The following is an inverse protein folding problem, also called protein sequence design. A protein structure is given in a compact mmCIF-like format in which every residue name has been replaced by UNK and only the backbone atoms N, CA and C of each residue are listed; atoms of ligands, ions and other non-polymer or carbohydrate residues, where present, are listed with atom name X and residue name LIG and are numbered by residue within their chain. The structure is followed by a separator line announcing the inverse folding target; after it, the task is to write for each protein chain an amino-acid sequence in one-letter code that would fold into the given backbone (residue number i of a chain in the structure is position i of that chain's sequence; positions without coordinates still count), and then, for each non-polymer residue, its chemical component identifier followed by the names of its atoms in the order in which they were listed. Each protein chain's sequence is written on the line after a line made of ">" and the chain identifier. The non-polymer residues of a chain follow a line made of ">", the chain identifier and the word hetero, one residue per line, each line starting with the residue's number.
data_IF_294839352930
#
_entry.id   IF_294839352930
#
_cell.length_a   1.000
_cell.length_b   1.000
_cell.length_c   1.000
_cell.angle_alpha   90.00
_cell.angle_beta   90.00
_cell.angle_gamma   90.00
#
_symmetry.space_group_name_H-M   'P 1'
#
loop_
_entity.id
_entity.type
_entity.pdbx_description
1 polymer ?
#
# COMPACT_ATOMS: atom_id res chain seq x y z
N UNK A 1 6.09 23.09 31.21
CA UNK A 1 6.53 24.19 30.45
C UNK A 1 7.22 24.07 29.31
N UNK A 2 6.56 24.79 28.13
CA UNK A 2 7.09 24.12 26.87
C UNK A 2 8.86 24.64 26.31
N UNK A 3 9.01 25.68 27.13
CA UNK A 3 10.67 26.01 27.16
C UNK A 3 11.97 24.91 27.62
N UNK A 4 11.03 24.36 29.19
CA UNK A 4 12.15 22.86 29.44
C UNK A 4 12.29 22.09 28.71
N UNK A 5 11.17 21.64 27.61
CA UNK A 5 10.98 20.46 26.95
C UNK A 5 12.15 21.07 25.66
N UNK A 6 12.20 22.03 25.18
CA UNK A 6 13.05 22.80 24.47
C UNK A 6 14.46 22.40 24.89
N UNK A 7 14.59 22.85 25.91
CA UNK A 7 16.36 23.07 26.34
C UNK A 7 16.79 21.56 27.15
N UNK A 8 15.81 21.12 27.28
CA UNK A 8 16.18 20.13 28.40
C UNK A 8 15.34 18.55 28.22
N UNK A 9 13.99 18.65 27.24
CA UNK A 9 13.61 17.36 26.74
C UNK A 9 14.18 16.54 25.94
N UNK A 10 14.24 15.07 25.70
CA UNK A 10 14.47 14.06 25.45
C UNK A 10 14.62 14.64 23.90
N UNK A 11 15.32 14.08 22.95
CA UNK A 11 15.91 14.26 21.24
C UNK A 11 14.50 13.69 20.66
N UNK A 12 13.89 14.95 19.72
CA UNK A 12 13.01 14.73 18.85
C UNK A 12 13.32 12.68 17.73
N UNK A 13 12.44 12.52 17.77
CA UNK A 13 13.18 11.05 16.81
C UNK A 13 12.96 11.73 15.40
N UNK A 14 13.77 11.36 14.38
CA UNK A 14 14.01 11.20 13.11
C UNK A 14 12.91 10.41 12.25
N UNK A 15 11.62 11.33 11.79
CA UNK A 15 10.48 10.64 10.76
C UNK A 15 10.97 10.79 9.46
N UNK A 16 10.64 9.51 9.05
CA UNK A 16 10.60 9.99 7.06
C UNK A 16 9.67 10.82 6.86
N UNK A 17 9.80 11.37 5.79
CA UNK A 17 8.86 12.59 5.74
C UNK A 17 9.08 12.23 4.06
N UNK A 18 9.55 11.33 3.23
CA UNK A 18 9.30 10.55 2.08
C UNK A 18 8.10 11.38 1.26
N UNK A 19 8.68 11.63 0.10
CA UNK A 19 7.55 12.32 -0.70
C UNK A 19 7.89 12.11 -2.26
N UNK A 20 6.64 11.20 -2.82
CA UNK A 20 7.11 11.33 -4.51
C UNK A 20 6.13 12.81 -5.02
N UNK A 21 7.67 13.02 -5.89
CA UNK A 21 7.15 14.50 -6.56
C UNK A 21 7.53 14.23 -8.28
N UNK A 22 6.37 14.94 -8.87
CA UNK A 22 5.87 14.67 -10.38
C UNK A 22 7.43 14.84 -10.72
N UNK A 23 8.52 15.82 -10.47
CA UNK A 23 9.82 16.11 -11.03
C UNK A 23 10.60 14.74 -10.76
N UNK A 24 10.44 14.42 -9.46
CA UNK A 24 11.28 13.37 -9.37
C UNK A 24 10.87 12.00 -9.86
N UNK A 25 9.82 11.89 -10.25
CA UNK A 25 8.96 10.40 -11.50
C UNK A 25 9.44 10.53 -12.59
N UNK A 26 9.44 11.88 -12.92
CA UNK A 26 10.02 12.40 -14.53
C UNK A 26 11.46 11.97 -14.49
N UNK A 27 12.32 12.20 -14.01
CA UNK A 27 13.83 12.50 -13.77
C UNK A 27 14.14 10.42 -13.21
N UNK A 28 13.01 10.01 -13.14
CA UNK A 28 13.17 8.54 -12.55
C UNK A 28 13.43 7.69 -13.79
N UNK A 29 11.75 8.14 -14.54
CA UNK A 29 11.70 7.53 -15.71
C UNK A 29 12.50 7.70 -16.86
N UNK A 30 13.15 8.61 -17.00
CA UNK A 30 14.63 9.27 -17.90
C UNK A 30 15.76 8.55 -17.54
N UNK A 31 15.83 8.22 -16.58
CA UNK A 31 17.11 7.15 -15.70
C UNK A 31 16.95 5.55 -15.73
N UNK A 32 17.34 4.85 -16.81
CA UNK A 32 17.77 3.36 -17.02
C UNK A 32 17.45 2.57 -15.57
N UNK A 33 18.61 2.70 -15.25
CA UNK A 33 19.46 2.07 -14.00
C UNK A 33 18.52 2.57 -12.77
N UNK A 34 17.04 3.13 -12.64
CA UNK A 34 16.40 3.40 -11.43
C UNK A 34 15.33 3.46 -11.91
N UNK A 35 14.49 2.48 -11.14
CA UNK A 35 12.76 2.43 -11.16
C UNK A 35 12.52 3.18 -10.23
N UNK A 36 11.27 3.91 -10.15
CA UNK A 36 10.57 4.41 -8.90
C UNK A 36 9.78 3.59 -8.27
N UNK A 37 9.90 2.06 -8.54
CA UNK A 37 9.49 1.17 -7.07
C UNK A 37 10.95 0.92 -6.51
N UNK A 38 11.71 1.01 -6.56
CA UNK A 38 13.47 0.59 -6.53
C UNK A 38 13.45 1.81 -5.70
N UNK A 39 12.94 3.08 -6.31
CA UNK A 39 13.06 4.01 -5.26
C UNK A 39 12.58 4.20 -3.98
N UNK A 40 11.09 3.88 -3.89
CA UNK A 40 10.17 3.83 -2.97
C UNK A 40 10.77 2.43 -1.93
N UNK A 41 11.06 1.42 -2.30
CA UNK A 41 11.72 0.07 -1.65
C UNK A 41 12.83 0.34 -1.04
N UNK A 42 13.24 1.56 -1.26
CA UNK A 42 14.80 1.86 -0.52
C UNK A 42 14.43 3.12 0.38
N UNK A 43 13.13 4.03 0.33
CA UNK A 43 12.71 4.34 1.24
C UNK A 43 12.98 4.67 2.63
N UNK A 44 13.11 5.66 3.39
CA UNK A 44 13.12 5.61 4.82
C UNK A 44 11.83 5.37 5.38
N UNK A 45 10.56 5.78 4.46
CA UNK A 45 9.09 5.52 4.76
C UNK A 45 8.66 3.93 5.06
N UNK A 46 9.14 2.78 4.51
CA UNK A 46 9.30 1.76 4.41
C UNK A 46 9.89 0.81 5.50
N UNK A 47 11.12 1.59 5.66
CA UNK A 47 12.04 1.28 6.79
C UNK A 47 11.11 0.28 7.83
N UNK A 48 10.44 1.18 8.77
CA UNK A 48 9.40 0.13 9.55
C UNK A 48 8.84 -1.17 9.29
N UNK A 49 8.41 -0.70 8.20
CA UNK A 49 7.75 -2.10 7.60
C UNK A 49 8.89 -3.39 7.65
N UNK A 50 9.86 -2.70 7.28
CA UNK A 50 10.94 -4.01 6.90
C UNK A 50 11.70 -4.51 8.30
N UNK A 51 11.85 -3.47 9.13
CA UNK A 51 11.96 -3.60 10.29
C UNK A 51 11.35 -4.44 11.08
N UNK A 52 10.00 -4.36 11.07
CA UNK A 52 8.98 -5.38 11.52
C UNK A 52 8.70 -6.24 10.86
N UNK A 53 9.04 -6.84 9.84
CA UNK A 53 9.48 -7.89 8.62
C UNK A 53 10.64 -8.87 9.07
N UNK A 54 11.63 -7.97 9.76
CA UNK A 54 13.16 -8.48 9.71
C UNK A 54 12.98 -9.40 11.63
N UNK A 55 11.82 -8.72 12.22
CA UNK A 55 11.56 -9.67 13.56
C UNK A 55 11.16 -10.82 14.01
N UNK A 56 11.51 -11.55 15.00
CA UNK A 56 11.12 -12.80 14.83
C UNK A 56 9.44 -12.92 14.86
N UNK A 57 9.21 -12.23 14.81
CA UNK A 57 7.42 -11.80 14.96
C UNK A 57 6.77 -12.06 13.15
N UNK A 58 7.27 -12.41 12.50
CA UNK A 58 6.71 -12.02 11.14
C UNK A 58 6.27 -13.81 10.46
N UNK A 59 7.21 -14.75 11.35
CA UNK A 59 6.22 -16.14 11.03
C UNK A 59 5.14 -16.36 11.96
N UNK A 60 4.80 -15.70 12.78
CA UNK A 60 3.70 -15.76 14.07
C UNK A 60 2.41 -14.73 13.27
N UNK A 61 2.26 -13.72 12.70
CA UNK A 61 1.49 -12.95 11.83
C UNK A 61 1.22 -13.42 10.68
N UNK A 62 2.45 -14.13 10.01
CA UNK A 62 1.79 -15.04 8.29
C UNK A 62 0.83 -15.85 8.89
N UNK A 63 0.97 -16.95 9.71
CA UNK A 63 0.40 -17.80 10.25
C UNK A 63 -1.26 -17.27 10.81
N UNK A 64 -0.97 -16.31 11.39
CA UNK A 64 -2.35 -15.47 11.91
C UNK A 64 -3.18 -15.37 10.41
N UNK A 65 -2.37 -14.33 9.58
CA UNK A 65 -2.82 -14.03 8.08
C UNK A 65 -3.75 -15.32 7.59
N UNK A 66 -2.81 -15.98 7.12
CA UNK A 66 -3.14 -17.53 6.54
C UNK A 66 -4.20 -18.16 7.34
N UNK A 67 -4.73 -17.70 8.53
CA UNK A 67 -5.95 -18.71 9.08
C UNK A 67 -7.02 -17.44 8.74
N UNK A 68 -7.08 -16.18 8.83
CA UNK A 68 -7.85 -15.20 8.50
C UNK A 68 -8.28 -15.63 7.04
N UNK A 69 -7.28 -15.80 6.31
CA UNK A 69 -8.23 -15.39 4.87
C UNK A 69 -9.09 -17.38 4.61
N UNK A 70 -8.14 -18.36 5.35
CA UNK A 70 -8.84 -19.51 5.19
C UNK A 70 -10.48 -19.17 5.65
N UNK A 71 -10.75 -18.67 6.80
CA UNK A 71 -12.06 -18.03 7.49
C UNK A 71 -12.76 -17.22 6.09
N UNK A 72 -12.29 -16.82 5.80
CA UNK A 72 -13.24 -15.58 4.81
C UNK A 72 -13.12 -16.12 3.09
N UNK A 73 -12.22 -17.39 3.10
CA UNK A 73 -12.46 -17.99 1.78
C UNK A 73 -13.70 -19.17 2.29
N UNK A 74 -13.62 -19.85 3.33
CA UNK A 74 -14.91 -20.40 3.59
C UNK A 74 -16.23 -19.35 3.89
N UNK A 75 -15.86 -18.14 3.85
CA UNK A 75 -17.45 -17.41 4.19
C UNK A 75 -17.78 -17.17 3.04
N UNK A 76 -16.84 -16.69 1.95
CA UNK A 76 -17.27 -16.52 0.49
C UNK A 76 -17.64 -17.77 -0.07
N UNK A 77 -17.19 -19.23 0.05
CA UNK A 77 -18.39 -19.88 -0.47
C UNK A 77 -19.49 -19.83 -0.03
N UNK A 78 -19.94 -19.43 1.19
CA UNK A 78 -21.28 -19.31 1.79
C UNK A 78 -21.80 -18.48 0.69
N UNK A 79 -21.60 -17.30 0.57
CA UNK A 79 -22.07 -16.25 -0.35
C UNK A 79 -22.51 -16.55 -1.55
N UNK A 80 -21.89 -17.28 -2.29
CA UNK A 80 -21.74 -17.70 -3.59
C UNK A 80 -23.33 -18.13 -4.03
N UNK A 81 -23.94 -18.65 -3.85
CA UNK A 81 -25.41 -19.12 -4.17
C UNK A 81 -26.34 -17.63 -4.70
N UNK A 82 -26.08 -16.76 -4.11
CA UNK A 82 -27.05 -14.97 -4.03
C UNK A 82 -26.38 -14.01 -4.71
N UNK A 83 -24.98 -13.58 -5.26
CA UNK A 83 -24.42 -12.44 -5.68
C UNK A 83 -23.83 -12.51 -6.53
N UNK A 84 -23.34 -13.54 -7.37
CA UNK A 84 -22.18 -13.10 -7.84
C UNK A 84 -22.48 -12.87 -9.63
N UNK A 85 -23.86 -12.65 -10.41
CA UNK A 85 -24.48 -12.11 -11.06
C UNK A 85 -24.32 -10.59 -11.62
N UNK A 86 -24.25 -10.14 -10.30
CA UNK A 86 -25.02 -8.48 -9.95
C UNK A 86 -24.03 -7.31 -10.27
N UNK A 87 -22.64 -7.80 -9.65
CA UNK A 87 -21.13 -6.67 -9.81
C UNK A 87 -20.29 -6.31 -10.55
N UNK A 88 -20.39 -7.33 -11.33
CA UNK A 88 -19.33 -7.55 -12.68
C UNK A 88 -19.90 -7.02 -13.68
N UNK A 89 -21.27 -6.79 -14.04
CA UNK A 89 -21.80 -5.81 -14.82
C UNK A 89 -21.56 -4.49 -14.60
N UNK A 90 -21.48 -4.15 -13.39
CA UNK A 90 -21.36 -2.25 -13.53
C UNK A 90 -19.82 -2.02 -13.56
N UNK A 91 -18.66 -2.39 -13.64
CA UNK A 91 -17.27 -2.08 -14.02
C UNK A 91 -17.03 -1.86 -15.14
N UNK A 92 -17.32 -2.74 -15.46
CA UNK A 92 -17.30 -2.99 -17.19
C UNK A 92 -17.86 -2.25 -18.19
N UNK A 93 -19.73 -2.15 -18.08
CA UNK A 93 -20.59 -1.50 -18.35
C UNK A 93 -19.91 0.28 -17.80
N UNK A 94 -19.59 0.62 -17.29
CA UNK A 94 -18.48 1.82 -16.61
C UNK A 94 -17.78 2.00 -17.96
N UNK A 95 -16.27 0.95 -18.12
CA UNK A 95 -15.82 1.09 -19.06
C UNK A 95 -15.74 1.03 -20.29
N UNK A 96 -17.10 0.63 -21.06
CA UNK A 96 -17.50 0.25 -22.19
C UNK A 96 -18.27 1.74 -22.46
N UNK A 97 -18.73 2.27 -21.57
CA UNK A 97 -19.69 3.44 -21.57
C UNK A 97 -18.90 4.53 -22.14
N UNK A 98 -17.26 4.45 -21.07
CA UNK A 98 -16.43 5.41 -21.08
C UNK A 98 -15.85 5.32 -22.49
N UNK A 99 -15.34 4.00 -22.95
CA UNK A 99 -14.38 4.05 -24.04
C UNK A 99 -15.77 4.42 -25.49
N UNK A 100 -17.05 4.48 -25.45
CA UNK A 100 -17.65 5.06 -26.90
C UNK A 100 -17.60 6.20 -26.61
N UNK A 101 -17.44 6.75 -25.29
CA UNK A 101 -17.61 7.97 -25.10
C UNK A 101 -16.70 8.60 -25.79
N UNK A 102 -15.18 8.26 -26.03
CA UNK A 102 -14.17 8.97 -26.65
C UNK A 102 -14.24 8.52 -27.87
N UNK A 103 -14.79 7.71 -28.49
CA UNK A 103 -14.93 7.43 -29.85
C UNK A 103 -15.76 8.15 -30.68
N UNK A 104 -16.72 8.97 -30.11
CA UNK A 104 -17.30 10.31 -30.86
C UNK A 104 -16.66 11.33 -30.98
#
# INVERSE_FOLDING_TARGET
>A
GILRNVLTGSSTKLVSRFRLTYNMILNLLRVEDMSVEGMIKRSFSEFATQRALSTKEYPKLLAKGKKILKKMEEEFKQDDDVRHTNCIIDILDYFHSSHQLLLL
#
